data_IF_746292303784
#
_entry.id   IF_746292303784
#
_cell.length_a   1.000
_cell.length_b   1.000
_cell.length_c   1.000
_cell.angle_alpha   90.00
_cell.angle_beta   90.00
_cell.angle_gamma   90.00
#
_symmetry.space_group_name_H-M   'P 1'
#
loop_
_entity.id
_entity.type
_entity.pdbx_description
1 polymer ?
#
# COMPACT_ATOMS: atom_id res chain seq x y z
N UNK A 1 -17.41 -18.78 5.38
CA UNK A 1 -16.09 -19.64 5.65
C UNK A 1 -15.10 -19.31 4.80
N UNK A 2 -14.91 -18.60 2.88
CA UNK A 2 -14.27 -18.29 2.66
C UNK A 2 -13.58 -17.05 2.89
N UNK A 3 -14.49 -15.87 3.63
CA UNK A 3 -13.85 -14.63 4.23
C UNK A 3 -12.98 -14.75 5.43
N UNK A 4 -13.36 -15.85 6.14
CA UNK A 4 -12.02 -16.02 7.45
C UNK A 4 -11.04 -16.56 6.78
N UNK A 5 -11.10 -17.25 5.85
CA UNK A 5 -9.81 -18.07 5.46
C UNK A 5 -8.95 -16.92 4.48
N UNK A 6 -9.53 -15.98 3.83
CA UNK A 6 -9.22 -15.36 3.45
C UNK A 6 -8.21 -14.01 4.38
N UNK A 7 -9.03 -13.65 5.32
CA UNK A 7 -8.67 -12.92 6.27
C UNK A 7 -7.40 -13.86 7.31
N UNK A 8 -7.28 -15.03 7.46
CA UNK A 8 -6.48 -15.81 7.98
C UNK A 8 -4.92 -15.67 7.44
N UNK A 9 -5.07 -15.48 5.71
CA UNK A 9 -4.36 -15.56 4.91
C UNK A 9 -3.58 -13.90 4.69
N UNK A 10 -4.33 -13.08 4.85
CA UNK A 10 -4.02 -11.65 5.23
C UNK A 10 -3.38 -11.80 6.18
N UNK A 11 -3.47 -12.27 7.52
CA UNK A 11 -2.81 -12.19 8.76
C UNK A 11 -2.02 -12.71 8.59
N UNK A 12 -1.98 -14.11 8.07
CA UNK A 12 -0.04 -14.74 7.33
C UNK A 12 0.76 -14.07 7.28
N UNK A 13 0.23 -13.36 5.44
CA UNK A 13 1.06 -12.46 5.24
C UNK A 13 1.86 -11.73 5.67
N UNK A 14 0.65 -10.75 6.70
CA UNK A 14 1.17 -9.56 7.78
C UNK A 14 2.21 -10.03 8.36
N UNK A 15 2.00 -11.50 9.08
CA UNK A 15 3.17 -11.70 10.12
C UNK A 15 4.48 -12.33 9.36
N UNK A 16 4.13 -12.83 8.52
CA UNK A 16 5.40 -12.91 7.82
C UNK A 16 6.06 -11.75 7.00
N UNK A 17 5.70 -10.82 6.94
CA UNK A 17 6.15 -9.17 6.43
C UNK A 17 6.69 -8.87 6.92
N UNK A 18 6.22 -9.00 8.83
CA UNK A 18 6.53 -8.33 9.99
C UNK A 18 8.32 -9.32 10.36
N UNK A 19 8.01 -10.33 10.55
CA UNK A 19 9.11 -11.44 10.57
C UNK A 19 10.62 -11.41 9.99
N UNK A 20 10.35 -11.08 8.40
CA UNK A 20 11.26 -10.86 7.22
C UNK A 20 11.85 -9.24 7.70
N UNK A 21 11.02 -8.24 8.74
CA UNK A 21 11.02 -6.91 8.41
C UNK A 21 12.18 -6.89 9.36
N UNK A 22 11.68 -7.70 10.69
CA UNK A 22 12.49 -7.45 11.59
C UNK A 22 13.82 -7.76 12.30
N UNK A 23 14.46 -8.05 11.45
CA UNK A 23 16.62 -8.20 11.91
C UNK A 23 16.88 -7.27 10.38
N UNK A 24 16.34 -6.22 10.51
CA UNK A 24 16.74 -5.21 9.19
C UNK A 24 17.62 -3.92 9.61
N UNK A 25 19.36 -3.87 9.56
CA UNK A 25 19.73 -2.83 10.38
C UNK A 25 19.70 -1.76 9.22
N UNK A 26 19.19 -2.26 8.03
CA UNK A 26 19.08 -0.88 7.07
C UNK A 26 18.36 0.31 7.01
N UNK A 27 19.31 1.94 7.13
CA UNK A 27 18.51 2.84 7.30
C UNK A 27 18.52 4.09 6.14
N UNK A 28 17.52 4.60 5.96
CA UNK A 28 17.43 5.37 5.06
C UNK A 28 17.34 6.98 5.92
N UNK A 29 18.56 8.13 5.61
CA UNK A 29 18.85 9.39 6.27
C UNK A 29 18.27 10.47 4.67
N UNK A 30 17.05 10.90 5.26
CA UNK A 30 16.66 12.10 4.61
C UNK A 30 17.60 13.48 5.75
N UNK A 31 18.69 14.21 4.78
CA UNK A 31 19.33 15.17 5.03
C UNK A 31 18.83 16.46 4.16
N UNK A 32 17.85 17.14 5.20
CA UNK A 32 17.49 18.28 4.77
C UNK A 32 18.06 19.68 5.85
N UNK A 33 19.18 20.61 5.86
CA UNK A 33 19.42 21.32 6.88
C UNK A 33 18.68 22.36 7.19
N UNK A 34 17.77 22.44 8.78
CA UNK A 34 18.65 22.04 9.72
C UNK A 34 18.23 20.75 10.32
N UNK A 35 16.93 20.03 9.31
CA UNK A 35 16.92 18.58 9.90
C UNK A 35 17.22 17.34 9.56
N UNK A 36 17.07 16.33 10.10
CA UNK A 36 17.64 14.80 9.40
C UNK A 36 16.47 13.54 10.18
N UNK A 37 15.87 13.26 9.17
CA UNK A 37 14.94 12.16 9.38
C UNK A 37 15.34 10.89 8.92
N UNK A 38 15.69 10.21 10.15
CA UNK A 38 16.17 8.66 9.84
C UNK A 38 15.22 8.09 9.84
N UNK A 39 14.89 7.42 8.75
CA UNK A 39 13.43 6.35 8.85
C UNK A 39 14.48 4.74 8.38
N UNK A 40 14.29 3.44 9.14
CA UNK A 40 14.56 2.33 8.96
C UNK A 40 13.78 2.06 7.23
N UNK A 41 14.91 1.31 6.89
CA UNK A 41 14.60 0.69 5.47
C UNK A 41 13.45 0.13 5.50
N UNK A 42 12.41 -0.74 6.65
CA UNK A 42 10.98 -1.38 6.35
C UNK A 42 10.19 -0.14 6.66
N UNK A 43 10.50 1.02 6.85
CA UNK A 43 9.38 1.67 6.98
C UNK A 43 9.93 2.31 5.32
N UNK A 44 10.48 2.48 5.07
CA UNK A 44 10.36 3.26 3.79
C UNK A 44 9.89 2.35 2.79
N UNK A 45 10.00 1.06 2.90
CA UNK A 45 9.69 0.04 1.89
C UNK A 45 8.03 -0.42 2.18
N UNK A 46 7.45 -0.28 3.45
CA UNK A 46 6.10 -0.41 3.62
C UNK A 46 5.03 1.30 3.28
N UNK A 47 5.63 2.41 3.59
CA UNK A 47 5.02 3.33 2.92
C UNK A 47 5.26 3.78 1.41
N UNK A 48 6.50 2.90 0.55
CA UNK A 48 6.36 3.18 -0.77
C UNK A 48 5.25 2.18 -1.07
N UNK A 49 5.26 0.61 -0.68
CA UNK A 49 4.23 0.13 -1.03
C UNK A 49 2.63 0.48 -0.94
N UNK A 50 2.23 1.33 0.69
CA UNK A 50 0.91 1.74 0.80
C UNK A 50 0.77 3.11 -0.12
N UNK A 51 1.83 3.85 -0.42
CA UNK A 51 1.66 5.13 -1.26
C UNK A 51 1.24 4.36 -2.50
N UNK A 52 1.79 3.37 -2.86
CA UNK A 52 1.64 2.79 -4.26
C UNK A 52 0.08 2.46 -4.66
N UNK A 53 -0.02 1.71 -3.44
CA UNK A 53 -0.98 0.99 -3.72
C UNK A 53 -2.12 1.93 -3.33
N UNK A 54 -1.95 2.95 -2.88
CA UNK A 54 -3.29 3.87 -2.46
C UNK A 54 -3.55 4.51 -3.92
N UNK A 55 -2.23 5.15 -4.71
CA UNK A 55 -1.88 5.70 -6.20
C UNK A 55 -2.58 5.23 -6.80
N UNK A 56 -2.21 3.48 -7.10
CA UNK A 56 -3.06 2.83 -7.76
C UNK A 56 -4.72 2.93 -7.54
N UNK A 57 -5.29 2.40 -6.26
CA UNK A 57 -6.82 2.44 -6.25
C UNK A 57 -7.04 4.03 -6.41
N UNK A 58 -6.71 4.80 -6.31
CA UNK A 58 -7.60 6.12 -6.64
C UNK A 58 -7.07 6.38 -8.15
N UNK A 59 -6.26 6.45 -9.03
CA UNK A 59 -6.42 6.19 -9.97
C UNK A 59 -7.57 5.20 -11.13
N UNK A 60 -7.77 3.64 -10.16
CA UNK A 60 -8.82 2.73 -10.41
C UNK A 60 -10.01 3.43 -10.14
N UNK A 61 -10.17 3.96 -8.89
CA UNK A 61 -11.74 4.43 -8.41
C UNK A 61 -12.02 5.92 -9.55
N UNK A 62 -10.92 6.61 -10.15
CA UNK A 62 -11.23 7.62 -11.26
C UNK A 62 -12.03 6.40 -12.16
N UNK A 63 -10.68 5.91 -12.95
CA UNK A 63 -11.27 5.35 -13.90
C UNK A 63 -12.67 4.92 -14.06
N UNK A 64 -13.07 4.17 -12.91
CA UNK A 64 -14.06 3.41 -12.41
C UNK A 64 -15.04 4.59 -12.70
N UNK A 65 -15.08 5.68 -11.94
CA UNK A 65 -15.99 6.67 -11.97
C UNK A 65 -16.80 7.76 -13.54
N UNK A 66 -15.41 7.73 -13.83
CA UNK A 66 -15.21 8.08 -15.33
C UNK A 66 -16.01 7.21 -16.45
N UNK A 67 -16.05 5.59 -16.19
CA UNK A 67 -16.47 4.76 -16.84
C UNK A 67 -18.22 4.64 -16.63
N UNK A 68 -19.11 4.88 -15.13
CA UNK A 68 -20.09 4.99 -14.93
C UNK A 68 -21.32 5.68 -15.83
N UNK A 69 -20.75 7.18 -16.59
CA UNK A 69 -21.57 7.63 -17.71
C UNK A 69 -21.51 6.91 -18.56
N UNK A 70 -21.02 6.31 -19.06
CA UNK A 70 -20.71 5.80 -20.57
C UNK A 70 -21.96 4.45 -20.56
N UNK A 71 -21.77 3.95 -18.97
CA UNK A 71 -22.63 2.60 -18.61
C UNK A 71 -24.59 3.24 -18.75
N UNK A 72 -24.43 4.04 -18.08
CA UNK A 72 -25.99 5.18 -17.90
C UNK A 72 -26.46 5.07 -19.46
N UNK A 73 -25.39 6.09 -20.02
CA UNK A 73 -26.04 6.01 -21.72
C UNK A 73 -26.31 4.91 -22.71
N UNK A 74 -26.37 3.57 -22.65
CA UNK A 74 -26.16 2.26 -22.97
C UNK A 74 -27.52 1.97 -22.13
N UNK A 75 -28.45 2.27 -21.74
CA UNK A 75 -29.35 1.67 -20.71
C UNK A 75 -30.48 2.71 -21.11
N UNK A 76 -30.44 3.64 -22.62
CA UNK A 76 -31.37 4.32 -23.43
C UNK A 76 -31.04 3.56 -24.51
#
# INVERSE_FOLDING_TARGET
MRAALWLLALFGVAVAAALFAGNNQGTVTLFWPPYRIDLSLNMVVLSLTVGFATLYAALRGLAALLELPRQALRWR
#
